data_IF_609490889459
#
_entry.id   IF_609490889459
#
_cell.length_a   1.000
_cell.length_b   1.000
_cell.length_c   1.000
_cell.angle_alpha   90.00
_cell.angle_beta   90.00
_cell.angle_gamma   90.00
#
_symmetry.space_group_name_H-M   'P 1'
#
loop_
_entity.id
_entity.type
_entity.pdbx_description
1 polymer ?
#
# COMPACT_ATOMS: atom_id res chain seq x y z
N UNK A 1 -8.05 6.54 11.87
CA UNK A 1 -6.76 6.39 11.17
C UNK A 1 -7.01 5.78 9.92
N UNK A 2 -6.83 6.30 8.52
CA UNK A 2 -7.32 5.60 7.19
C UNK A 2 -6.31 5.67 5.97
N UNK A 3 -6.41 4.92 5.62
CA UNK A 3 -5.39 4.87 3.91
C UNK A 3 -5.70 4.13 2.72
N UNK A 4 -5.25 4.44 1.95
CA UNK A 4 -5.81 3.98 0.37
C UNK A 4 -5.94 2.32 0.87
N UNK A 5 -6.70 1.54 -0.15
CA UNK A 5 -6.44 -0.20 -0.47
C UNK A 5 -5.03 -0.01 -1.23
N UNK A 6 -4.38 0.33 -1.91
CA UNK A 6 -3.19 0.29 -2.48
C UNK A 6 -1.83 0.31 -1.41
N UNK A 7 -1.92 1.41 -0.16
CA UNK A 7 -1.07 1.85 0.42
C UNK A 7 -0.92 0.09 1.59
N UNK A 8 0.88 0.53 1.79
CA UNK A 8 0.97 -0.10 2.87
C UNK A 8 -0.16 -0.69 4.06
N UNK A 9 -0.10 -1.94 4.23
CA UNK A 9 -1.09 -2.43 5.76
C UNK A 9 -0.06 -2.05 7.14
N UNK A 10 1.02 -1.07 6.78
CA UNK A 10 1.89 -0.53 8.25
C UNK A 10 0.90 -0.13 9.04
N UNK A 11 0.05 0.94 8.39
CA UNK A 11 -0.84 1.94 9.06
C UNK A 11 -1.88 1.11 10.32
N UNK A 12 -2.61 -0.28 9.59
CA UNK A 12 -3.35 -1.08 9.87
C UNK A 12 -3.07 -1.62 11.26
N UNK A 13 -2.05 -2.10 11.60
CA UNK A 13 -1.12 -2.78 12.11
C UNK A 13 -0.74 -1.86 13.34
N UNK A 14 -0.64 -0.67 12.66
CA UNK A 14 -0.15 0.38 13.93
C UNK A 14 -1.61 0.96 14.97
N UNK A 15 -2.64 1.19 13.79
CA UNK A 15 -3.75 1.63 14.44
C UNK A 15 -4.55 0.21 15.42
N UNK A 16 -4.43 -0.94 15.16
CA UNK A 16 -4.82 -2.22 15.76
C UNK A 16 -3.94 -1.99 16.89
N UNK A 17 -2.52 -1.73 17.17
CA UNK A 17 -1.66 -1.58 18.68
C UNK A 17 -2.52 -0.89 19.08
N UNK A 18 -2.34 0.59 19.16
CA UNK A 18 -2.84 1.49 19.69
C UNK A 18 -4.32 1.93 20.02
N UNK A 19 -4.93 0.39 19.36
CA UNK A 19 -6.63 0.59 19.83
C UNK A 19 -7.35 1.74 19.02
N UNK A 20 -6.61 2.17 17.85
CA UNK A 20 -7.14 3.28 17.01
C UNK A 20 -8.08 2.49 15.96
N UNK A 21 -9.70 3.27 15.59
CA UNK A 21 -10.47 2.76 14.72
C UNK A 21 -9.51 3.22 13.44
N UNK A 22 -9.35 1.99 12.64
CA UNK A 22 -9.13 2.39 11.22
C UNK A 22 -9.75 1.69 9.58
N UNK A 23 -9.49 2.36 8.97
CA UNK A 23 -9.81 2.15 7.73
C UNK A 23 -9.27 2.05 6.09
N UNK A 24 -9.30 1.02 5.85
CA UNK A 24 -8.83 1.22 4.03
C UNK A 24 -10.13 1.55 3.62
N UNK A 25 -9.84 2.67 2.10
CA UNK A 25 -10.56 3.24 1.46
C UNK A 25 -10.27 2.73 0.03
N UNK A 26 -11.17 3.03 -1.10
CA UNK A 26 -10.58 3.09 -2.29
C UNK A 26 -9.68 4.35 -2.73
N UNK A 27 -8.74 4.25 -3.64
CA UNK A 27 -7.87 5.32 -4.29
C UNK A 27 -8.55 6.82 -4.23
N UNK A 28 -7.85 8.08 -4.16
CA UNK A 28 -8.44 9.15 -3.88
C UNK A 28 -8.75 9.82 -2.95
N UNK A 29 -7.92 10.45 -2.60
CA UNK A 29 -8.30 11.65 -0.99
C UNK A 29 -9.40 12.11 -0.61
N UNK A 30 -10.51 11.51 -1.81
CA UNK A 30 -11.50 12.36 -1.38
C UNK A 30 -12.18 11.34 -0.54
N UNK A 31 -12.03 9.74 -0.61
CA UNK A 31 -12.70 8.98 0.30
C UNK A 31 -12.16 8.90 1.59
N UNK A 32 -10.41 9.44 1.80
CA UNK A 32 -9.97 9.68 3.43
C UNK A 32 -10.98 10.42 3.93
N UNK A 33 -11.17 11.59 3.30
CA UNK A 33 -11.40 13.17 3.61
C UNK A 33 -12.90 12.79 4.28
N UNK A 34 -13.55 11.79 4.16
CA UNK A 34 -15.27 11.47 4.37
C UNK A 34 -15.03 10.60 5.44
N UNK A 35 -13.99 10.25 6.29
CA UNK A 35 -13.43 9.22 7.55
C UNK A 35 -14.09 9.98 8.37
N UNK A 36 -15.30 9.30 9.17
CA UNK A 36 -15.52 10.31 10.44
C UNK A 36 -14.08 10.44 11.81
N UNK A 37 -14.11 11.49 12.18
CA UNK A 37 -12.99 12.05 13.26
C UNK A 37 -11.43 11.47 12.59
N UNK A 38 -11.43 11.42 11.70
CA UNK A 38 -9.98 11.36 10.89
C UNK A 38 -9.11 11.90 12.25
N UNK A 39 -7.81 11.54 12.03
CA UNK A 39 -6.79 12.27 13.09
C UNK A 39 -5.50 11.68 11.76
N UNK A 40 -5.27 10.86 11.37
CA UNK A 40 -4.65 10.47 9.84
C UNK A 40 -4.24 9.89 9.04
N UNK A 41 -4.33 10.66 7.58
CA UNK A 41 -4.89 9.95 6.28
C UNK A 41 -3.75 9.97 5.36
N UNK A 42 -3.42 8.88 4.89
CA UNK A 42 -2.65 9.02 3.77
C UNK A 42 -2.86 8.15 2.74
N UNK A 43 -2.27 8.17 1.69
CA UNK A 43 -2.19 7.69 0.39
C UNK A 43 -0.56 7.38 -0.08
N UNK A 44 -0.22 6.38 -0.70
CA UNK A 44 0.77 5.93 -0.84
C UNK A 44 1.83 6.86 -1.98
N UNK A 45 1.09 7.62 -2.52
CA UNK A 45 1.10 8.22 -3.93
C UNK A 45 1.85 9.76 -2.93
N UNK A 46 2.58 9.99 -2.18
CA UNK A 46 2.75 10.88 -1.09
C UNK A 46 1.80 12.23 -0.78
N UNK A 47 0.56 11.35 -0.42
CA UNK A 47 -0.78 12.33 0.12
C UNK A 47 -0.71 12.37 1.43
N UNK A 48 -0.70 13.18 2.25
CA UNK A 48 -0.53 13.29 3.81
C UNK A 48 -1.56 14.44 4.13
N UNK A 49 -2.50 13.42 5.28
CA UNK A 49 -3.59 14.71 6.37
C UNK A 49 -2.96 14.37 7.20
N UNK A 50 -2.47 15.08 8.48
CA UNK A 50 -1.92 15.17 9.52
C UNK A 50 -2.73 15.92 10.89
N UNK A 51 -3.41 16.84 9.75
CA UNK A 51 -4.21 17.39 10.84
C UNK A 51 -6.03 18.05 9.85
N UNK A 52 -6.96 17.23 9.75
CA UNK A 52 -8.20 17.40 9.33
C UNK A 52 -8.93 18.20 9.94
N UNK A 53 -8.94 18.78 10.88
CA UNK A 53 -9.60 19.71 11.54
C UNK A 53 -9.30 21.24 10.86
N UNK A 54 -8.16 21.55 10.37
CA UNK A 54 -7.56 22.66 9.56
C UNK A 54 -7.88 22.75 8.15
N UNK A 55 -7.00 21.23 7.83
CA UNK A 55 -6.74 21.01 6.12
C UNK A 55 -7.53 19.28 6.23
N UNK A 56 -8.95 19.23 5.47
CA UNK A 56 -9.36 18.36 5.66
C UNK A 56 -9.38 17.71 3.72
N UNK A 57 -7.81 17.78 3.34
CA UNK A 57 -6.94 17.29 2.14
C UNK A 57 -5.94 17.07 2.47
N UNK A 58 -5.14 16.79 1.36
CA UNK A 58 -3.50 16.31 1.85
C UNK A 58 -2.63 18.16 2.11
N UNK A 59 -2.06 17.80 3.19
CA UNK A 59 -1.09 19.40 3.32
C UNK A 59 0.41 18.57 3.30
N UNK A 60 1.08 18.78 2.66
CA UNK A 60 2.93 18.17 2.53
C UNK A 60 3.11 19.50 3.06
N UNK A 61 2.58 20.53 3.92
CA UNK A 61 3.36 21.41 4.40
C UNK A 61 3.30 21.34 6.03
N UNK A 62 1.93 21.04 6.88
CA UNK A 62 2.03 20.43 7.78
C UNK A 62 2.81 19.15 8.54
N UNK A 63 2.38 18.03 7.03
CA UNK A 63 3.67 16.78 7.14
C UNK A 63 4.99 17.34 7.39
N UNK A 64 5.31 18.58 6.69
CA UNK A 64 6.63 18.34 6.32
C UNK A 64 7.18 19.10 7.67
N UNK A 65 6.23 20.15 8.81
CA UNK A 65 6.74 20.24 9.72
C UNK A 65 6.22 19.28 10.84
N UNK A 66 5.80 18.37 10.75
CA UNK A 66 5.90 17.31 11.62
C UNK A 66 7.12 16.68 11.88
N UNK A 67 7.34 16.38 10.99
CA UNK A 67 8.57 15.47 10.37
C UNK A 67 9.95 16.21 10.98
N UNK A 68 9.94 17.34 10.55
CA UNK A 68 10.26 18.34 11.03
C UNK A 68 10.63 18.23 12.45
N UNK A 69 9.84 18.35 12.90
CA UNK A 69 9.73 18.16 14.55
C UNK A 69 9.75 17.15 15.42
N UNK A 70 9.43 15.93 14.86
CA UNK A 70 10.32 14.26 14.90
C UNK A 70 11.58 14.54 15.04
N UNK A 71 12.01 14.94 13.74
CA UNK A 71 13.19 15.40 13.70
C UNK A 71 14.13 15.38 14.95
N UNK A 72 13.45 17.23 15.74
CA UNK A 72 14.31 17.22 16.62
C UNK A 72 14.02 16.48 17.95
N UNK A 73 12.53 15.95 18.33
CA UNK A 73 13.04 14.90 19.14
C UNK A 73 13.53 13.98 19.24
N UNK A 74 13.60 13.08 18.20
CA UNK A 74 14.72 12.16 17.76
C UNK A 74 16.27 12.73 18.26
N UNK A 75 16.73 13.69 17.94
CA UNK A 75 18.19 13.75 18.07
C UNK A 75 18.10 14.34 19.71
N UNK A 76 16.76 14.91 19.96
CA UNK A 76 17.22 15.55 21.56
C UNK A 76 17.16 13.90 22.31
N UNK A 77 16.93 12.54 21.85
CA UNK A 77 17.01 11.13 22.47
C UNK A 77 18.24 10.15 22.23
N UNK A 78 19.45 11.09 21.32
CA UNK A 78 20.22 10.80 20.62
C UNK A 78 19.81 9.45 19.06
N UNK A 79 18.66 9.64 18.85
CA UNK A 79 18.56 8.77 17.80
C UNK A 79 18.30 9.28 16.34
N UNK A 80 19.06 8.28 15.44
CA UNK A 80 18.43 9.25 13.94
C UNK A 80 16.88 8.64 13.72
N UNK A 81 16.60 9.59 12.37
CA UNK A 81 15.47 8.90 11.92
C UNK A 81 15.80 7.84 11.54
N UNK A 82 16.42 7.26 10.56
CA UNK A 82 16.52 5.76 9.92
C UNK A 82 16.62 4.48 11.31
N UNK A 83 16.86 4.71 12.59
CA UNK A 83 16.99 4.27 13.62
C UNK A 83 15.12 4.31 14.00
N UNK A 84 14.58 4.85 14.05
CA UNK A 84 13.42 5.18 14.04
C UNK A 84 12.41 4.33 13.53
N UNK A 85 12.71 4.51 12.23
CA UNK A 85 12.11 3.54 10.51
C UNK A 85 12.19 2.02 10.98
N UNK A 86 13.57 2.03 11.56
CA UNK A 86 13.99 0.15 12.67
C UNK A 86 13.42 0.06 13.80
N UNK A 87 12.75 0.76 14.44
CA UNK A 87 12.24 0.11 15.53
C UNK A 87 10.61 0.04 15.43
N UNK A 88 10.16 0.80 14.15
CA UNK A 88 8.89 0.23 14.15
C UNK A 88 8.86 -0.99 12.61
N UNK A 89 9.93 -0.88 12.22
CA UNK A 89 10.30 -2.50 11.31
C UNK A 89 10.11 -3.64 12.39
N UNK A 90 11.07 -3.41 13.42
CA UNK A 90 10.92 -4.52 14.54
C UNK A 90 9.69 -4.55 15.02
N UNK A 91 8.54 -3.34 15.65
CA UNK A 91 7.30 -3.72 15.91
C UNK A 91 6.52 -4.43 15.64
N UNK A 92 6.47 -3.77 13.91
CA UNK A 92 5.16 -3.91 13.75
C UNK A 92 5.48 -4.80 12.24
N UNK A 93 6.57 -5.62 11.61
CA UNK A 93 7.58 -5.87 10.39
C UNK A 93 7.96 -4.87 10.01
N UNK A 94 9.01 -4.84 8.86
CA UNK A 94 9.52 -4.49 7.92
C UNK A 94 8.11 -4.39 6.56
N UNK A 95 7.84 -3.74 6.43
CA UNK A 95 6.88 -3.63 5.37
C UNK A 95 7.74 -2.96 3.81
N UNK A 96 8.02 -3.59 2.91
CA UNK A 96 8.57 -3.39 1.67
C UNK A 96 7.35 -3.22 0.55
N UNK A 97 7.29 -2.60 -0.08
CA UNK A 97 6.54 -2.04 -1.05
C UNK A 97 7.53 -1.19 -2.72
N UNK A 98 6.78 -1.80 -3.29
CA UNK A 98 6.77 -1.21 -4.57
C UNK A 98 5.97 -1.26 -5.55
N UNK A 99 5.89 -0.87 -6.96
CA UNK A 99 5.02 -0.79 -7.83
C UNK A 99 5.73 -1.09 -9.64
N UNK A 100 4.87 -1.94 -9.71
CA UNK A 100 4.93 -2.52 -11.47
C UNK A 100 3.79 -1.09 -12.03
N UNK A 101 4.25 -0.84 -13.23
CA UNK A 101 3.45 0.29 -14.12
C UNK A 101 3.65 -0.34 -15.89
N UNK A 102 2.79 -0.86 -16.09
CA UNK A 102 2.89 -1.10 -17.55
C UNK A 102 1.90 -0.29 -18.14
N UNK A 103 2.15 0.45 -19.42
CA UNK A 103 1.44 1.53 -20.53
C UNK A 103 0.65 0.21 -21.30
N UNK A 104 -0.44 0.40 -21.79
CA UNK A 104 -0.95 -0.52 -22.81
C UNK A 104 -1.73 1.14 -23.85
N UNK A 105 -1.85 0.62 -25.23
CA UNK A 105 -2.27 0.73 -25.96
C UNK A 105 -3.17 0.98 -26.38
N UNK A 106 -4.29 0.00 -25.73
CA UNK A 106 -5.85 -0.64 -26.08
C UNK A 106 -5.92 -0.27 -24.34
N UNK A 107 -6.78 -0.35 -24.01
CA UNK A 107 -7.93 -0.12 -22.46
C UNK A 107 -8.36 -1.56 -22.41
N UNK A 108 -9.00 -2.15 -23.89
CA UNK A 108 -9.19 -3.93 -23.52
C UNK A 108 -8.32 -4.77 -23.20
N UNK A 109 -7.40 -4.05 -23.56
CA UNK A 109 -5.95 -5.37 -22.76
C UNK A 109 -6.00 -5.57 -21.47
N UNK A 110 -6.37 -4.00 -20.64
CA UNK A 110 -6.31 -4.27 -19.34
C UNK A 110 -7.49 -5.53 -19.18
N UNK A 111 -8.59 -5.07 -19.36
CA UNK A 111 -9.89 -6.21 -19.24
C UNK A 111 -9.53 -7.12 -19.38
N UNK A 112 -8.88 -7.58 -20.61
CA UNK A 112 -8.39 -9.04 -20.81
C UNK A 112 -7.20 -9.93 -19.65
N UNK A 113 -6.53 -9.07 -19.10
CA UNK A 113 -5.33 -9.05 -18.80
C UNK A 113 -5.65 -9.51 -16.97
N UNK A 114 -6.75 -8.82 -16.68
CA UNK A 114 -7.56 -8.90 -15.00
C UNK A 114 -8.61 -9.71 -15.17
N UNK A 115 -8.72 -10.38 -16.43
CA UNK A 115 -9.72 -11.80 -16.42
C UNK A 115 -8.70 -12.83 -16.76
N UNK A 116 -7.51 -12.72 -17.05
CA UNK A 116 -6.98 -13.80 -16.86
C UNK A 116 -6.12 -14.07 -15.41
N UNK A 117 -5.87 -12.77 -14.76
CA UNK A 117 -5.52 -13.15 -13.29
C UNK A 117 -6.22 -13.81 -12.63
N UNK A 118 -7.86 -13.39 -12.98
CA UNK A 118 -8.70 -13.73 -11.72
C UNK A 118 -8.50 -15.27 -12.10
N UNK A 119 -8.82 -15.84 -13.87
CA UNK A 119 -9.06 -17.02 -13.99
C UNK A 119 -8.03 -18.22 -13.73
N UNK A 120 -6.45 -17.69 -13.72
CA UNK A 120 -5.46 -18.34 -13.10
C UNK A 120 -4.32 -17.43 -12.81
N UNK A 121 -4.52 -17.14 -11.75
CA UNK A 121 -3.40 -16.21 -10.81
C UNK A 121 -2.20 -17.27 -10.97
N UNK A 122 -0.98 -16.93 -10.45
CA UNK A 122 0.18 -17.18 -10.44
C UNK A 122 -0.03 -18.24 -9.33
N UNK A 123 -0.15 -19.29 -9.58
CA UNK A 123 -0.23 -20.43 -8.22
C UNK A 123 0.54 -19.85 -6.40
N UNK A 124 1.84 -19.60 -7.47
CA UNK A 124 2.92 -19.18 -6.22
C UNK A 124 4.03 -17.56 -6.82
N UNK A 125 4.19 -17.18 -5.84
CA UNK A 125 5.46 -15.87 -5.97
C UNK A 125 6.31 -16.04 -5.45
N UNK A 126 7.61 -16.51 -5.77
CA UNK A 126 9.08 -16.67 -4.69
C UNK A 126 8.87 -17.56 -4.05
N UNK A 127 8.05 -18.86 -4.35
CA UNK A 127 8.05 -19.85 -3.72
C UNK A 127 6.54 -19.59 -2.05
N UNK A 128 6.26 -18.75 -2.38
CA UNK A 128 4.66 -18.34 -1.35
C UNK A 128 3.48 -18.80 -2.40
N UNK A 129 2.73 -19.58 -1.25
CA UNK A 129 1.93 -19.88 -2.25
C UNK A 129 0.37 -18.82 -2.39
N UNK A 130 -0.34 -18.99 -2.92
CA UNK A 130 -1.78 -17.92 -3.17
C UNK A 130 -2.10 -18.87 -2.12
N UNK A 131 -2.96 -17.66 -1.38
CA UNK A 131 -3.55 -17.83 -0.08
C UNK A 131 -5.48 -17.37 -0.89
N UNK A 132 -5.75 -16.00 -1.22
CA UNK A 132 -6.97 -15.34 -1.92
C UNK A 132 -6.70 -14.74 -2.69
N UNK A 133 -7.74 -14.98 -3.45
CA UNK A 133 -7.72 -14.04 -4.74
C UNK A 133 -9.14 -13.36 -4.68
N UNK A 134 -8.84 -12.01 -4.21
CA UNK A 134 -10.44 -11.05 -4.37
C UNK A 134 -10.40 -10.35 -5.72
N UNK A 135 -11.81 -10.54 -6.21
CA UNK A 135 -12.16 -9.62 -7.43
C UNK A 135 -12.71 -8.13 -6.92
N UNK A 136 -12.43 -7.16 -7.15
CA UNK A 136 -12.69 -5.77 -6.26
C UNK A 136 -13.66 -5.23 -7.15
N UNK A 137 -14.13 -5.93 -8.36
CA UNK A 137 -15.39 -5.09 -9.03
C UNK A 137 -16.59 -6.19 -8.20
N UNK A 138 -16.42 -7.18 -7.86
CA UNK A 138 -17.35 -7.73 -6.72
C UNK A 138 -17.21 -6.79 -5.12
N UNK A 139 -16.57 -6.69 -4.87
CA UNK A 139 -16.12 -6.25 -3.34
C UNK A 139 -17.50 -5.20 -2.89
N UNK A 140 -18.12 -5.16 -1.60
CA UNK A 140 -18.89 -4.84 -1.42
C UNK A 140 -18.54 -3.48 -0.61
N UNK A 141 -17.60 -2.93 -0.27
CA UNK A 141 -17.39 -1.84 0.86
C UNK A 141 -16.13 -1.06 -0.23
N UNK A 142 -15.67 -1.89 -0.95
CA UNK A 142 -13.85 -1.58 -1.33
C UNK A 142 -14.49 -1.53 -2.96
N UNK A 143 -15.52 -1.45 -3.77
CA UNK A 143 -15.87 -1.68 -5.04
C UNK A 143 -15.29 -1.01 -6.03
N UNK A 144 -14.40 -1.55 -6.94
CA UNK A 144 -13.46 -0.81 -7.99
C UNK A 144 -13.06 -1.78 -8.80
N UNK A 145 -12.19 -1.11 -9.66
CA UNK A 145 -11.64 -2.10 -11.49
C UNK A 145 -10.56 -2.54 -10.27
N UNK A 146 -10.43 -3.83 -10.15
CA UNK A 146 -9.06 -4.81 -10.03
C UNK A 146 -8.93 -5.68 -9.21
N UNK A 147 -7.86 -6.50 -8.82
CA UNK A 147 -7.57 -7.60 -8.02
C UNK A 147 -7.25 -7.15 -7.06
N UNK A 148 -7.05 -7.78 -5.58
CA UNK A 148 -6.19 -8.16 -4.83
C UNK A 148 -6.02 -9.76 -4.37
N UNK A 149 -4.86 -9.89 -4.12
CA UNK A 149 -4.41 -11.61 -4.45
C UNK A 149 -3.35 -11.12 -2.90
N UNK A 150 -3.78 -12.21 -1.96
CA UNK A 150 -2.76 -12.52 -0.96
C UNK A 150 -2.52 -14.05 -1.06
N UNK A 151 -0.61 -13.89 -1.13
CA UNK A 151 0.39 -15.11 -0.91
C UNK A 151 0.35 -15.33 0.53
N UNK A 152 1.02 -16.52 1.07
CA UNK A 152 1.54 -16.80 2.42
C UNK A 152 3.02 -15.60 2.37
N UNK A 153 3.25 -16.07 3.71
CA UNK A 153 4.44 -15.03 3.99
C UNK A 153 4.01 -13.56 3.99
N UNK A 154 2.79 -13.13 4.70
CA UNK A 154 2.60 -11.68 4.24
C UNK A 154 2.89 -11.14 3.33
N UNK A 155 2.12 -11.63 1.59
CA UNK A 155 2.54 -10.91 0.65
C UNK A 155 1.38 -10.75 -0.07
N UNK A 156 1.40 -9.46 -0.51
CA UNK A 156 -0.25 -8.70 -0.88
C UNK A 156 0.61 -8.24 -2.35
N UNK A 157 -0.36 -8.36 -3.15
CA UNK A 157 -0.41 -7.57 -4.40
C UNK A 157 -1.80 -6.94 -5.22
N UNK A 158 -2.03 -5.85 -5.51
CA UNK A 158 -2.87 -5.47 -6.03
C UNK A 158 -3.00 -4.84 -7.33
N UNK A 159 -3.83 -5.51 -8.34
CA UNK A 159 -3.55 -4.81 -9.63
C UNK A 159 -4.72 -4.35 -10.17
N UNK A 160 -4.59 -2.97 -10.72
CA UNK A 160 -5.91 -2.50 -11.12
C UNK A 160 -5.09 -1.02 -12.07
N UNK A 161 -6.55 -0.68 -12.95
CA UNK A 161 -6.30 0.16 -14.46
C UNK A 161 -5.89 1.33 -13.56
N UNK A 162 -4.73 2.34 -14.09
CA UNK A 162 -4.38 3.76 -13.40
C UNK A 162 -6.04 4.26 -13.97
N UNK A 163 -6.22 5.32 -13.14
CA UNK A 163 -7.78 6.32 -12.90
C UNK A 163 -7.47 7.27 -14.24
N UNK A 164 -5.98 7.50 -14.68
CA UNK A 164 -5.58 8.93 -15.12
C UNK A 164 -4.58 8.80 -16.25
N UNK A 165 -4.22 7.93 -16.27
CA UNK A 165 -3.20 7.21 -17.88
C UNK A 165 -3.93 5.80 -18.23
N UNK A 166 -3.81 5.57 -19.86
CA UNK A 166 -3.64 4.16 -20.28
C UNK A 166 -3.11 3.04 -19.61
N UNK A 167 -2.75 2.74 -18.26
CA UNK A 167 -2.07 2.35 -17.50
C UNK A 167 -2.33 1.20 -16.72
N UNK A 168 -1.63 -0.09 -16.47
CA UNK A 168 -1.90 -0.75 -15.91
C UNK A 168 -1.18 -0.74 -14.73
N UNK A 169 -1.10 -0.94 -13.44
CA UNK A 169 -0.43 -0.64 -11.69
C UNK A 169 -0.82 -2.00 -11.02
N UNK A 170 0.33 -2.35 -10.98
CA UNK A 170 0.68 -3.73 -9.91
C UNK A 170 1.53 -3.03 -8.40
N UNK A 171 1.04 -3.12 -7.38
CA UNK A 171 1.33 -2.77 -6.00
C UNK A 171 1.86 -4.12 -5.52
N UNK A 172 2.58 -4.22 -5.23
CA UNK A 172 3.40 -5.04 -4.14
C UNK A 172 3.47 -4.79 -2.56
N UNK A 173 3.03 -5.87 -1.96
CA UNK A 173 3.83 -5.12 -0.35
C UNK A 173 4.21 -6.80 0.35
N UNK A 174 5.63 -6.99 0.69
CA UNK A 174 6.61 -8.13 1.46
C UNK A 174 6.74 -7.46 3.11
N UNK A 175 6.03 -8.17 4.10
CA UNK A 175 6.37 -8.15 5.27
C UNK A 175 7.53 -9.03 5.57
N UNK A 176 8.04 -8.29 6.24
CA UNK A 176 9.44 -9.94 7.04
C UNK A 176 9.59 -9.26 8.74
N UNK A 177 10.44 -9.84 9.13
CA UNK A 177 10.75 -9.22 10.70
C UNK A 177 12.30 -9.15 10.28
N UNK A 178 12.80 -8.92 8.87
CA UNK A 178 13.89 -8.32 8.51
C UNK A 178 14.07 -7.66 7.42
N UNK A 179 14.74 -6.12 7.38
CA UNK A 179 14.76 -5.42 5.88
C UNK A 179 14.96 -5.98 5.13
N UNK A 180 15.92 -6.21 4.97
CA UNK A 180 17.26 -6.55 3.80
C UNK A 180 15.95 -7.87 3.11
N UNK A 181 15.49 -8.79 3.90
CA UNK A 181 14.95 -10.52 3.34
C UNK A 181 13.66 -9.31 3.30
N UNK A 182 13.30 -8.66 3.57
CA UNK A 182 11.71 -7.99 2.91
C UNK A 182 11.92 -7.53 1.28
N UNK A 183 12.89 -6.75 1.20
CA UNK A 183 13.64 -5.75 0.18
C UNK A 183 13.70 -6.73 -1.09
N UNK A 184 14.87 -7.91 -0.44
CA UNK A 184 15.29 -8.97 -1.39
C UNK A 184 13.94 -9.94 -2.15
N UNK A 185 13.15 -10.16 -1.39
CA UNK A 185 11.62 -10.66 -1.72
C UNK A 185 11.29 -10.03 -2.65
N UNK A 186 11.05 -8.94 -2.02
CA UNK A 186 10.29 -7.72 -3.10
C UNK A 186 10.92 -7.49 -4.50
N UNK A 187 11.68 -7.52 -4.42
CA UNK A 187 12.85 -7.69 -6.07
C UNK A 187 12.49 -9.12 -6.78
N UNK A 188 12.07 -10.09 -6.08
CA UNK A 188 11.87 -11.18 -6.70
C UNK A 188 10.90 -11.28 -7.15
N UNK A 189 9.63 -10.65 -6.35
CA UNK A 189 8.56 -11.14 -6.79
C UNK A 189 8.28 -10.08 -7.92
N UNK A 190 8.59 -9.09 -7.59
CA UNK A 190 8.53 -7.60 -9.02
C UNK A 190 9.47 -8.22 -10.55
N UNK A 191 9.96 -9.08 -10.52
CA UNK A 191 10.60 -9.35 -11.52
C UNK A 191 9.33 -10.35 -12.13
N UNK A 192 9.55 -11.45 -10.93
CA UNK A 192 8.25 -12.62 -11.26
C UNK A 192 7.27 -12.07 -12.10
N UNK A 193 6.11 -10.89 -11.18
CA UNK A 193 4.75 -10.41 -11.65
C UNK A 193 5.39 -9.67 -13.18
N UNK A 194 6.76 -8.94 -13.30
CA UNK A 194 6.78 -8.13 -14.43
C UNK A 194 6.96 -9.00 -15.82
N UNK A 195 7.35 -10.51 -15.30
CA UNK A 195 6.84 -11.18 -16.54
C UNK A 195 5.41 -12.01 -16.55
N UNK A 196 4.80 -11.80 -15.73
CA UNK A 196 3.27 -12.36 -15.74
C UNK A 196 2.19 -11.36 -16.20
N UNK A 197 3.26 -10.28 -16.08
CA UNK A 197 2.12 -9.08 -16.46
C UNK A 197 2.15 -8.06 -18.11
N UNK A 198 3.74 -8.74 -18.40
CA UNK A 198 4.22 -8.82 -20.02
C UNK A 198 3.76 -9.19 -20.85
#
# INVERSE_FOLDING_TARGET
MANSLVSSTLLSKIAKHNKINFFETLTGFKWISKIPNLAFGYEEALGYCVDPEVVNDKDGISAAVLIAQLIDELKNKGKSFDDYLDDIGVEFGFHATDQISIRVDDLAQIDKLLSKIISDPPPELAGYKIESIEDLNQSKELKTTGIRLRYSGEIRVIIRPSGTEPKLKCYIEVVKSNKSESLELLSQIKEVLTKVLS
#
